data_IF_150818656868
#
_entry.id   IF_150818656868
#
_cell.length_a   1.000
_cell.length_b   1.000
_cell.length_c   1.000
_cell.angle_alpha   90.00
_cell.angle_beta   90.00
_cell.angle_gamma   90.00
#
_symmetry.space_group_name_H-M   'P 1'
#
loop_
_entity.id
_entity.type
_entity.pdbx_description
1 polymer ?
#
# COMPACT_ATOMS: atom_id res chain seq x y z
N UNK A 1 5.46 -7.71 0.88
CA UNK A 1 3.91 -7.72 0.06
C UNK A 1 2.76 -7.66 1.08
N UNK A 2 1.56 -6.42 1.17
CA UNK A 2 0.74 -6.21 1.74
C UNK A 2 -0.31 -6.97 1.11
N UNK A 3 -1.14 -7.51 1.50
CA UNK A 3 -2.36 -8.29 1.30
C UNK A 3 -3.39 -6.75 1.26
N UNK A 4 -4.06 -6.66 0.19
CA UNK A 4 -5.04 -5.71 0.00
C UNK A 4 -6.39 -5.95 0.87
N UNK A 5 -7.08 -4.84 1.56
CA UNK A 5 -7.80 -5.08 2.78
C UNK A 5 -8.90 -5.67 2.28
N UNK A 6 -9.71 -5.33 0.97
CA UNK A 6 -10.85 -5.70 0.16
C UNK A 6 -10.77 -6.60 -0.50
N UNK A 7 -10.10 -6.93 -0.89
CA UNK A 7 -10.07 -8.19 -1.64
C UNK A 7 -8.99 -9.39 -1.15
N UNK A 8 -8.02 -9.67 -0.29
CA UNK A 8 -7.18 -10.19 -0.14
C UNK A 8 -6.47 -10.13 -0.74
N UNK A 9 -5.88 -9.72 -1.93
CA UNK A 9 -5.07 -10.15 -3.36
C UNK A 9 -4.08 -9.26 -2.89
N UNK A 10 -2.23 -9.35 -3.63
CA UNK A 10 -0.83 -8.87 -3.53
C UNK A 10 -1.18 -7.29 -4.15
N UNK A 11 -0.89 -6.83 -2.79
CA UNK A 11 -0.90 -5.15 -3.26
C UNK A 11 0.71 -4.73 -3.27
N UNK A 12 1.13 -3.98 -3.85
CA UNK A 12 2.64 -3.66 -3.98
C UNK A 12 2.70 -2.20 -3.97
N UNK A 13 3.84 -2.13 -2.82
CA UNK A 13 4.58 -0.57 -2.60
C UNK A 13 4.69 0.05 -3.75
N UNK A 14 3.94 1.45 -4.21
CA UNK A 14 4.27 1.79 -5.70
C UNK A 14 5.78 3.20 -5.35
N UNK A 15 4.93 3.54 -3.85
CA UNK A 15 5.88 5.34 -3.14
C UNK A 15 5.63 4.72 -2.15
N UNK A 16 6.74 5.78 -1.62
CA UNK A 16 6.84 5.77 -0.10
C UNK A 16 7.05 7.31 -0.16
N UNK A 17 6.86 7.96 1.19
CA UNK A 17 7.81 9.26 1.63
C UNK A 17 7.47 8.87 2.91
N UNK A 18 8.81 9.67 3.80
CA UNK A 18 8.82 10.06 5.21
C UNK A 18 8.27 11.55 5.43
N UNK A 19 6.86 11.16 6.33
CA UNK A 19 6.19 12.73 7.00
C UNK A 19 7.04 12.86 8.13
N UNK A 20 7.96 11.99 8.80
CA UNK A 20 9.23 12.86 10.13
C UNK A 20 10.02 11.74 9.96
N UNK A 21 10.83 11.97 10.85
CA UNK A 21 12.19 11.67 10.68
C UNK A 21 12.27 9.77 11.17
N UNK A 22 10.83 9.37 11.81
CA UNK A 22 11.04 8.16 12.74
C UNK A 22 9.73 7.12 11.36
N UNK A 23 9.07 8.07 10.64
CA UNK A 23 7.73 7.43 10.20
C UNK A 23 7.99 7.79 8.72
N UNK A 24 7.52 6.37 8.30
CA UNK A 24 7.58 6.48 6.59
C UNK A 24 6.19 6.19 5.75
N UNK A 25 5.67 6.22 5.45
CA UNK A 25 3.89 6.02 4.42
C UNK A 25 4.88 5.26 2.98
N UNK A 26 3.87 4.33 3.06
CA UNK A 26 4.05 3.23 2.28
C UNK A 26 2.72 3.32 1.28
N UNK A 27 2.22 3.61 -0.30
CA UNK A 27 0.94 3.55 -0.69
C UNK A 27 1.30 2.51 -1.61
N UNK A 28 0.57 1.64 -1.33
CA UNK A 28 0.42 0.35 -2.37
C UNK A 28 -1.12 0.48 -3.01
N UNK A 29 -0.73 0.05 -3.86
CA UNK A 29 -1.91 -0.28 -4.85
C UNK A 29 -1.92 -2.04 -5.15
N UNK A 30 -2.94 -2.21 -5.04
CA UNK A 30 -3.82 -3.94 -5.14
C UNK A 30 -3.28 -4.40 -6.83
N UNK A 31 -2.52 -5.11 -7.13
CA UNK A 31 -2.95 -5.86 -8.39
C UNK A 31 -3.66 -5.85 -8.97
N UNK A 32 -5.12 -6.43 -8.49
CA UNK A 32 -6.44 -6.97 -8.82
C UNK A 32 -7.10 -5.80 -9.81
N UNK A 33 -7.02 -5.45 -10.80
CA UNK A 33 -7.62 -4.53 -11.61
C UNK A 33 -8.80 -4.37 -11.65
N UNK A 34 -9.73 -5.49 -11.11
CA UNK A 34 -10.92 -5.31 -10.60
C UNK A 34 -10.86 -4.45 -9.29
N UNK A 35 -10.24 -4.77 -8.24
CA UNK A 35 -10.40 -3.74 -7.16
C UNK A 35 -9.50 -2.40 -6.86
N UNK A 36 -8.59 -2.42 -7.42
CA UNK A 36 -7.32 -1.77 -8.11
C UNK A 36 -7.24 -0.74 -6.65
N UNK A 37 -7.79 -1.41 -5.36
CA UNK A 37 -7.68 -0.61 -4.19
C UNK A 37 -6.13 0.14 -3.96
N UNK A 38 -6.24 1.69 -3.59
CA UNK A 38 -4.94 2.16 -3.12
C UNK A 38 -5.19 2.13 -1.45
N UNK A 39 -3.86 1.57 -0.90
CA UNK A 39 -4.38 2.32 0.63
C UNK A 39 -2.67 2.70 1.40
N UNK A 40 -2.36 2.95 2.60
CA UNK A 40 -0.92 3.39 2.64
C UNK A 40 -0.88 2.87 4.37
N UNK A 41 0.19 2.05 3.92
CA UNK A 41 0.48 1.70 5.72
C UNK A 41 2.40 2.27 6.20
N UNK A 42 2.15 2.81 7.43
CA UNK A 42 3.14 3.44 8.18
C UNK A 42 3.91 2.25 8.73
N UNK A 43 5.42 2.30 8.28
CA UNK A 43 6.03 1.97 8.99
C UNK A 43 6.65 3.15 10.20
#
# INVERSE_FOLDING_TARGET
>A
MFHCPLCQHAAHARTSRYITDTTKERYHQCQNVNCSATFITYE
#
